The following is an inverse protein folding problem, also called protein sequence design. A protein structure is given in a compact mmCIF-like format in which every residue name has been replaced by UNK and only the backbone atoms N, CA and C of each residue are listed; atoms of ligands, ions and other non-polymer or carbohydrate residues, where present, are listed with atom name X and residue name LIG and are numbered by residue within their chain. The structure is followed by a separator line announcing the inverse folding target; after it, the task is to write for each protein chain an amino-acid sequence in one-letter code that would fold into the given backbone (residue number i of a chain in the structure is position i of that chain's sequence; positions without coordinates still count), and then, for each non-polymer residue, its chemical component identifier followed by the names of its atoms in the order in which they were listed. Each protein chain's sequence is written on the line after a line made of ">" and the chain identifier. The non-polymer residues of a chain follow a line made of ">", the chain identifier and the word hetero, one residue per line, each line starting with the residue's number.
data_IF_908266475060
#
_entry.id   IF_908266475060
#
_cell.length_a   1.000
_cell.length_b   1.000
_cell.length_c   1.000
_cell.angle_alpha   90.00
_cell.angle_beta   90.00
_cell.angle_gamma   90.00
#
_symmetry.space_group_name_H-M   'P 1'
#
loop_
_entity.id
_entity.type
_entity.pdbx_description
1 polymer ?
#
# COMPACT_ATOMS: atom_id res chain seq x y z
N UNK A 1 5.48 -8.42 -0.86
CA UNK A 1 4.42 -9.10 0.09
C UNK A 1 2.65 -8.53 -0.66
N UNK A 2 2.62 -6.95 -0.63
CA UNK A 2 1.56 -6.16 -0.75
C UNK A 2 0.78 -6.91 -1.63
N UNK A 3 0.89 -7.16 -2.65
CA UNK A 3 -0.15 -8.16 -3.50
C UNK A 3 -1.22 -8.96 -3.08
N UNK A 4 -0.58 -9.60 -2.16
CA UNK A 4 -1.12 -11.05 -1.30
C UNK A 4 -1.91 -10.11 -0.53
N UNK A 5 -2.15 -9.38 0.37
CA UNK A 5 -2.97 -8.74 0.85
C UNK A 5 -4.07 -8.01 0.34
N UNK A 6 -3.86 -7.64 -0.90
CA UNK A 6 -5.19 -7.36 -1.52
C UNK A 6 -5.96 -8.33 -2.20
N UNK A 7 -5.77 -9.73 -2.68
CA UNK A 7 -6.34 -10.95 -2.79
C UNK A 7 -7.08 -11.64 -1.68
N UNK A 8 -6.57 -11.54 -0.26
CA UNK A 8 -6.44 -11.88 0.60
C UNK A 8 -8.28 -10.98 1.12
N UNK A 9 -7.80 -9.84 1.25
CA UNK A 9 -8.59 -8.58 1.23
C UNK A 9 -10.07 -8.71 0.12
N UNK A 10 -9.75 -9.26 -0.66
CA UNK A 10 -11.16 -9.57 -1.46
C UNK A 10 -11.58 -11.11 -1.08
N UNK A 11 -10.89 -11.73 -0.67
CA UNK A 11 -11.14 -13.26 -0.59
C UNK A 11 -12.52 -12.92 0.64
N UNK A 12 -11.91 -12.08 1.79
CA UNK A 12 -12.46 -11.76 2.84
C UNK A 12 -14.06 -10.82 2.46
N UNK A 13 -14.11 -10.50 1.29
CA UNK A 13 -15.24 -9.99 0.92
C UNK A 13 -16.18 -10.42 0.36
N UNK A 14 -15.56 -11.69 -0.45
CA UNK A 14 -16.61 -12.57 -0.95
C UNK A 14 -16.77 -13.63 -0.77
N UNK A 15 -16.33 -14.30 0.58
CA UNK A 15 -16.66 -15.41 0.60
C UNK A 15 -16.45 -15.50 2.79
N UNK A 16 -15.83 -14.12 2.81
CA UNK A 16 -16.00 -13.39 4.46
C UNK A 16 -14.99 -14.55 5.28
N UNK A 17 -14.70 -14.25 6.27
CA UNK A 17 -13.76 -14.62 7.56
C UNK A 17 -14.28 -15.25 8.53
N UNK A 18 -13.81 -16.11 9.02
CA UNK A 18 -14.40 -16.94 9.84
C UNK A 18 -13.83 -16.46 11.35
N UNK A 19 -14.54 -15.76 12.23
CA UNK A 19 -14.16 -15.60 13.50
C UNK A 19 -14.84 -16.63 14.67
N UNK A 20 -14.10 -16.73 15.31
CA UNK A 20 -14.31 -17.74 16.29
C UNK A 20 -14.04 -17.07 17.57
N UNK A 21 -14.78 -17.02 18.79
CA UNK A 21 -15.49 -16.60 19.76
C UNK A 21 -15.03 -17.32 21.40
N UNK A 22 -14.51 -17.69 22.20
CA UNK A 22 -15.06 -18.30 23.19
C UNK A 22 -15.66 -16.99 24.25
N UNK A 23 -16.95 -17.67 24.60
CA UNK A 23 -17.61 -17.09 25.90
C UNK A 23 -17.68 -17.77 27.01
N UNK A 24 -17.12 -17.29 28.61
CA UNK A 24 -17.18 -18.29 29.37
C UNK A 24 -18.43 -18.07 30.12
N UNK A 25 -18.74 -19.40 30.93
CA UNK A 25 -20.73 -18.94 31.35
C UNK A 25 -19.83 -19.82 32.59
N UNK A 26 -19.92 -19.26 33.71
CA UNK A 26 -20.20 -20.35 35.09
C UNK A 26 -19.24 -21.14 35.20
N UNK A 27 -18.04 -20.66 34.68
CA UNK A 27 -16.72 -21.77 34.98
C UNK A 27 -16.71 -22.35 33.74
N UNK A 28 -17.95 -23.02 32.62
CA UNK A 28 -17.29 -23.28 31.15
C UNK A 28 -17.00 -22.43 30.49
N UNK A 29 -16.26 -22.91 29.40
CA UNK A 29 -15.75 -21.93 28.09
C UNK A 29 -16.82 -22.81 27.44
N UNK A 30 -17.80 -21.72 25.86
CA UNK A 30 -17.82 -22.40 25.11
C UNK A 30 -17.44 -21.76 24.18
N UNK A 31 -17.15 -22.29 22.93
CA UNK A 31 -16.41 -22.03 21.50
C UNK A 31 -18.09 -21.20 20.41
N UNK A 32 -18.10 -20.54 19.86
CA UNK A 32 -18.70 -20.31 18.72
C UNK A 32 -17.94 -20.08 17.58
N UNK A 33 -18.20 -20.00 16.53
CA UNK A 33 -17.90 -19.95 15.27
C UNK A 33 -18.89 -18.81 14.26
N UNK A 34 -18.11 -17.71 13.90
CA UNK A 34 -19.46 -17.08 12.71
C UNK A 34 -18.40 -16.86 11.75
N UNK A 35 -18.91 -16.63 10.25
CA UNK A 35 -18.67 -16.34 8.84
C UNK A 35 -19.21 -14.69 8.88
N UNK A 36 -18.36 -14.03 8.51
CA UNK A 36 -18.31 -12.28 8.92
C UNK A 36 -18.06 -11.87 6.97
N UNK A 37 -18.69 -11.38 6.75
CA UNK A 37 -18.49 -10.73 5.25
C UNK A 37 -17.86 -9.28 5.44
N UNK A 38 -16.97 -8.89 4.61
CA UNK A 38 -16.62 -7.47 4.69
C UNK A 38 -17.15 -6.84 3.81
N UNK A 39 -17.17 -5.82 4.06
CA UNK A 39 -17.41 -4.47 3.06
C UNK A 39 -17.08 -4.66 1.89
N UNK A 40 -17.71 -4.60 0.86
CA UNK A 40 -16.81 -4.65 -0.72
C UNK A 40 -16.01 -3.30 -0.61
N UNK A 41 -14.59 -3.13 -0.71
CA UNK A 41 -14.00 -1.45 -0.81
C UNK A 41 -13.89 -1.10 -2.13
N UNK A 42 -13.57 -0.20 -2.67
CA UNK A 42 -13.95 0.52 -3.85
C UNK A 42 -12.69 0.79 -3.91
N UNK A 43 -11.62 1.06 -3.28
CA UNK A 43 -10.32 1.83 -3.31
C UNK A 43 -9.70 0.97 -2.57
N UNK A 44 -7.93 1.16 -2.89
CA UNK A 44 -7.11 0.88 -1.90
C UNK A 44 -6.44 2.10 -1.44
N UNK A 45 -5.59 1.65 -0.20
CA UNK A 45 -4.58 2.66 0.22
C UNK A 45 -3.14 1.81 0.40
N UNK A 46 -2.23 1.55 -0.44
CA UNK A 46 -1.05 0.73 -0.45
C UNK A 46 0.05 1.99 0.56
N UNK A 47 0.26 1.56 2.15
CA UNK A 47 0.67 2.57 2.45
C UNK A 47 1.74 2.01 3.79
N UNK A 48 3.02 2.76 3.92
CA UNK A 48 3.95 2.35 4.69
C UNK A 48 3.67 2.53 5.99
N UNK A 49 3.51 1.54 7.23
CA UNK A 49 3.03 1.79 8.47
C UNK A 49 4.39 2.95 9.38
N UNK A 50 5.26 3.51 8.66
CA UNK A 50 6.04 4.59 9.67
C UNK A 50 5.72 5.64 8.99
N UNK A 51 4.95 5.95 7.87
CA UNK A 51 5.10 7.62 7.12
C UNK A 51 3.63 7.77 7.25
N UNK A 52 3.89 8.45 8.88
CA UNK A 52 1.97 9.24 9.18
C UNK A 52 2.47 10.66 8.74
N UNK A 53 0.96 10.88 7.80
CA UNK A 53 0.60 12.24 7.80
C UNK A 53 0.06 12.79 8.41
N UNK A 54 0.88 14.45 8.47
CA UNK A 54 0.54 15.12 9.45
C UNK A 54 -0.09 16.47 8.27
N UNK A 55 -0.31 17.07 7.59
CA UNK A 55 -1.05 18.03 6.27
C UNK A 55 -2.23 17.75 6.15
N UNK A 56 -2.66 18.25 6.77
CA UNK A 56 -5.12 18.11 6.02
C UNK A 56 -5.06 18.17 4.61
N UNK A 57 -4.26 18.47 3.73
CA UNK A 57 -4.27 18.65 2.63
C UNK A 57 -4.04 16.91 1.73
N UNK A 58 -3.24 15.82 2.68
CA UNK A 58 -2.81 15.12 2.43
C UNK A 58 -4.33 13.97 2.84
N UNK A 59 -5.30 13.70 1.67
CA UNK A 59 -6.11 13.11 2.11
C UNK A 59 -5.98 11.67 1.11
N UNK A 60 -7.06 10.83 2.18
CA UNK A 60 -7.24 9.58 1.50
C UNK A 60 -8.66 8.94 0.54
N UNK A 61 -9.10 10.26 -0.21
CA UNK A 61 -9.72 10.40 -1.08
C UNK A 61 -9.48 9.05 -2.01
N UNK A 62 -11.11 8.80 -2.77
CA UNK A 62 -10.88 7.97 -3.57
C UNK A 62 -10.11 8.45 -4.79
N UNK A 63 -9.66 7.89 -5.53
CA UNK A 63 -8.93 8.28 -6.60
C UNK A 63 -9.61 8.56 -8.21
N UNK A 64 -9.31 9.84 -9.41
CA UNK A 64 -10.30 9.73 -10.11
C UNK A 64 -10.10 8.65 -11.53
N UNK A 65 -10.56 8.41 -12.33
CA UNK A 65 -10.40 7.47 -13.04
C UNK A 65 -8.84 7.51 -13.89
N UNK A 66 -8.47 8.95 -13.76
CA UNK A 66 -7.34 9.22 -14.80
C UNK A 66 -6.28 8.00 -13.92
N UNK A 67 -6.07 7.97 -12.82
CA UNK A 67 -5.25 6.92 -12.42
C UNK A 67 -4.78 7.13 -10.86
N UNK A 68 -4.38 6.61 -10.16
CA UNK A 68 -3.91 6.81 -8.55
C UNK A 68 -3.30 8.14 -8.12
N UNK A 69 -3.87 8.19 -7.17
CA UNK A 69 -3.19 9.35 -5.92
C UNK A 69 -1.99 8.45 -5.12
N UNK A 70 -0.60 9.20 -5.86
CA UNK A 70 0.78 9.64 -4.94
C UNK A 70 1.03 10.12 -4.02
N UNK A 71 0.30 9.46 -2.16
CA UNK A 71 0.57 11.44 -1.42
C UNK A 71 1.66 11.79 -0.80
N UNK A 72 3.22 10.93 -0.88
CA UNK A 72 4.24 11.49 -1.12
C UNK A 72 5.05 11.68 -2.18
N UNK A 73 5.42 12.40 -2.73
CA UNK A 73 5.92 12.72 -4.11
C UNK A 73 7.26 13.11 -3.59
N UNK A 74 8.53 13.02 -4.26
CA UNK A 74 9.65 12.90 -3.79
C UNK A 74 10.17 14.15 -3.45
N UNK A 75 9.45 15.64 -3.67
CA UNK A 75 10.34 16.55 -2.95
C UNK A 75 10.03 16.66 -1.53
N UNK A 76 8.83 15.69 -0.90
CA UNK A 76 8.41 15.68 0.21
C UNK A 76 8.87 14.34 1.04
N UNK A 77 9.66 13.60 0.74
CA UNK A 77 10.01 12.64 1.13
C UNK A 77 11.44 12.53 1.73
N UNK A 78 11.84 12.64 3.19
CA UNK A 78 12.90 12.90 3.60
C UNK A 78 14.22 11.98 3.21
N UNK A 79 13.88 10.60 2.75
CA UNK A 79 15.29 10.08 2.20
C UNK A 79 15.14 9.87 0.47
N UNK A 80 14.46 10.05 -0.08
CA UNK A 80 14.18 10.10 -1.44
C UNK A 80 13.97 11.18 -2.20
N UNK A 81 14.48 12.46 -1.81
CA UNK A 81 13.95 13.55 -2.31
C UNK A 81 14.82 13.74 -3.82
N UNK A 82 15.76 12.86 -4.33
CA UNK A 82 16.50 13.15 -5.37
C UNK A 82 16.02 12.79 -6.33
N UNK A 83 14.88 11.50 -5.81
CA UNK A 83 14.55 10.23 -7.28
C UNK A 83 13.24 10.84 -7.48
N UNK A 84 12.96 11.56 -8.76
CA UNK A 84 12.04 12.53 -8.97
C UNK A 84 10.91 11.41 -9.58
N UNK A 85 10.87 10.36 -10.08
CA UNK A 85 10.46 9.02 -10.48
C UNK A 85 9.65 7.90 -9.16
N UNK A 86 10.14 8.69 -7.99
CA UNK A 86 9.54 8.03 -6.96
C UNK A 86 8.08 8.06 -6.46
N UNK A 87 7.76 6.45 -6.39
CA UNK A 87 6.51 6.19 -5.85
C UNK A 87 6.16 5.39 -5.04
N UNK A 88 6.93 5.17 -4.00
CA UNK A 88 6.72 4.44 -2.82
C UNK A 88 6.62 5.47 -1.86
N UNK A 89 5.90 4.60 -0.07
CA UNK A 89 5.59 5.09 0.82
C UNK A 89 3.89 4.85 1.13
N UNK A 90 3.13 5.99 0.25
CA UNK A 90 1.68 5.74 0.03
C UNK A 90 1.16 5.91 -0.78
N UNK A 91 0.59 5.00 -1.57
CA UNK A 91 -0.22 5.04 -2.89
C UNK A 91 -1.69 4.40 -3.01
N UNK A 92 -2.83 5.42 -3.56
CA UNK A 92 -3.92 5.00 -3.40
C UNK A 92 -4.50 4.93 -4.52
N UNK A 93 -5.23 3.67 -5.24
CA UNK A 93 -5.72 3.50 -6.27
C UNK A 93 -7.04 2.59 -6.44
N UNK A 94 -7.89 3.07 -7.32
CA UNK A 94 -9.03 1.81 -7.34
C UNK A 94 -8.57 0.41 -7.69
N UNK A 95 -9.58 -0.31 -7.13
CA UNK A 95 -9.69 -1.68 -6.65
C UNK A 95 -9.45 -1.99 -8.48
N UNK A 96 -10.19 -1.67 -9.33
CA UNK A 96 -10.74 -1.20 -10.72
C UNK A 96 -9.26 -1.45 -11.63
N UNK A 97 -8.62 -0.64 -11.24
CA UNK A 97 -7.37 0.00 -11.77
C UNK A 97 -6.04 -0.95 -11.45
N UNK A 98 -6.26 -1.57 -10.31
CA UNK A 98 -5.16 -2.26 -9.77
C UNK A 98 -5.59 -3.54 -9.72
N UNK A 99 -6.77 -4.05 -10.37
CA UNK A 99 -6.88 -5.56 -10.64
C UNK A 99 -6.51 -5.11 -12.75
N UNK A 100 -6.53 -4.15 -13.47
CA UNK A 100 -5.95 -4.04 -14.30
C UNK A 100 -4.80 -4.13 -15.14
N UNK A 101 -4.07 -3.92 -13.75
CA UNK A 101 -2.70 -3.80 -14.01
C UNK A 101 -2.11 -5.18 -13.34
N UNK A 102 -2.70 -6.12 -13.14
CA UNK A 102 -2.64 -7.03 -12.84
C UNK A 102 -1.66 -7.43 -11.29
N UNK A 103 -2.15 -6.00 -10.30
CA UNK A 103 -1.72 -5.70 -9.18
C UNK A 103 -0.36 -5.59 -9.02
N UNK A 104 0.89 -5.68 -8.28
CA UNK A 104 2.43 -5.58 -7.74
C UNK A 104 2.98 -6.64 -8.14
N UNK A 105 4.36 -6.87 -8.30
CA UNK A 105 4.79 -7.93 -8.77
C UNK A 105 5.00 -8.78 -7.34
N UNK A 106 5.10 -9.98 -7.82
CA UNK A 106 5.42 -10.98 -6.46
C UNK A 106 6.88 -11.56 -6.67
N UNK A 107 7.94 -10.98 -7.64
CA UNK A 107 9.33 -10.98 -8.05
C UNK A 107 10.57 -10.45 -7.20
N UNK A 108 9.73 -9.67 -6.39
CA UNK A 108 10.82 -8.35 -5.97
C UNK A 108 10.50 -8.98 -3.77
N UNK A 109 12.06 -9.62 -3.13
CA UNK A 109 12.00 -10.26 -2.39
C UNK A 109 13.04 -9.05 -1.35
N UNK A 110 12.63 -8.33 -0.58
CA UNK A 110 13.19 -7.57 0.60
C UNK A 110 13.37 -6.28 -0.28
N UNK A 111 14.28 -5.04 -0.08
CA UNK A 111 13.99 -3.97 -0.37
C UNK A 111 14.35 -3.60 -1.23
N UNK A 112 13.25 -2.87 -2.36
CA UNK A 112 13.48 -1.84 -3.49
C UNK A 112 13.25 -2.55 -4.73
N UNK A 113 12.59 -1.62 -5.45
CA UNK A 113 12.68 -1.79 -6.97
C UNK A 113 10.99 -2.16 -7.22
N UNK A 114 10.22 -2.50 -6.37
CA UNK A 114 8.56 -2.80 -6.28
C UNK A 114 8.09 -1.76 -6.91
N UNK A 115 7.99 -1.02 -6.17
CA UNK A 115 7.21 -0.10 -6.42
C UNK A 115 7.47 1.26 -7.98
N UNK A 116 8.80 0.88 -8.47
CA UNK A 116 9.07 1.48 -9.54
C UNK A 116 8.48 0.67 -10.36
N UNK A 117 8.74 -0.88 -10.70
CA UNK A 117 8.20 -1.44 -11.88
C UNK A 117 6.44 -1.66 -11.62
N UNK A 118 5.95 -1.36 -10.51
CA UNK A 118 4.18 -0.68 -10.11
C UNK A 118 3.95 0.49 -10.79
N UNK A 119 5.04 1.21 -11.22
CA UNK A 119 5.03 2.13 -11.90
C UNK A 119 4.83 2.33 -13.46
N UNK A 120 5.58 1.47 -13.56
CA UNK A 120 5.85 1.14 -15.05
C UNK A 120 4.52 0.66 -16.05
N UNK A 121 4.33 -0.48 -14.80
CA UNK A 121 2.55 -0.81 -15.48
C UNK A 121 1.41 -0.12 -15.53
N UNK A 122 1.45 0.91 -14.12
CA UNK A 122 0.65 2.04 -14.42
C UNK A 122 0.28 2.89 -15.47
N UNK A 123 1.69 3.24 -16.07
CA UNK A 123 2.22 4.04 -16.87
C UNK A 123 1.62 3.06 -18.07
N UNK A 124 1.81 1.68 -18.50
CA UNK A 124 1.74 1.15 -19.72
C UNK A 124 0.12 1.13 -20.22
N UNK A 125 -0.44 1.65 -18.80
CA UNK A 125 -1.73 1.50 -18.85
C UNK A 125 -2.51 2.59 -18.92
N UNK A 126 -1.66 3.62 -19.36
CA UNK A 126 -2.18 5.12 -19.81
C UNK A 126 -2.64 5.64 -18.67
N UNK A 127 -2.42 5.50 -17.41
CA UNK A 127 -2.86 6.12 -16.13
C UNK A 127 -2.12 6.80 -15.69
N UNK A 128 -1.83 8.46 -15.22
CA UNK A 128 -1.42 9.35 -14.83
C UNK A 128 -1.67 9.31 -12.85
N UNK A 129 -0.18 9.21 -12.72
CA UNK A 129 -0.32 9.29 -11.41
C UNK A 129 -0.39 10.70 -10.71
N UNK A 130 -1.59 11.03 -10.07
CA UNK A 130 -1.53 12.42 -9.52
C UNK A 130 -0.73 12.82 -8.01
N UNK A 131 -0.24 13.80 -7.84
CA UNK A 131 -0.23 14.06 -6.57
C UNK A 131 -0.79 15.60 -5.78
N UNK A 132 -1.03 15.81 -4.83
CA UNK A 132 -1.66 16.46 -3.89
C UNK A 132 -0.97 17.97 -3.78
N UNK A 133 -1.57 19.17 -4.84
CA UNK A 133 -1.29 20.18 -5.27
C UNK A 133 -1.24 21.11 -4.01
N UNK A 134 -1.84 21.22 -3.22
CA UNK A 134 -2.30 22.07 -1.81
C UNK A 134 -1.39 22.03 -0.15
N UNK A 135 -0.54 21.13 -0.88
CA UNK A 135 0.36 20.77 1.00
C UNK A 135 1.02 22.09 1.04
N UNK A 136 1.22 22.11 2.33
CA UNK A 136 1.67 24.01 2.75
C UNK A 136 2.38 23.79 3.78
N UNK A 137 2.87 22.36 4.73
CA UNK A 137 3.74 21.84 5.63
C UNK A 137 5.14 21.47 5.20
N UNK A 138 5.43 21.38 3.85
CA UNK A 138 6.74 20.79 3.02
C UNK A 138 7.32 19.73 3.39
N UNK A 139 8.47 19.87 3.95
CA UNK A 139 8.82 18.77 4.68
C UNK A 139 8.37 18.14 6.07
N UNK A 140 7.09 18.83 6.96
CA UNK A 140 6.36 18.38 7.86
C UNK A 140 5.29 17.78 7.69
N UNK A 141 5.23 17.63 6.61
CA UNK A 141 3.61 17.09 5.50
C UNK A 141 3.73 15.51 6.03
N UNK A 142 4.83 14.81 6.36
CA UNK A 142 5.02 13.80 7.02
C UNK A 142 5.49 13.31 7.68
N UNK A 143 5.45 12.36 8.96
CA UNK A 143 6.40 12.07 10.10
C UNK A 143 6.60 10.80 9.67
N UNK A 144 8.08 10.69 9.43
CA UNK A 144 8.82 9.40 9.37
C UNK A 144 9.27 9.02 10.51
N UNK A 145 8.94 8.05 11.02
CA UNK A 145 8.74 7.23 12.28
C UNK A 145 9.97 6.04 12.05
N UNK A 146 10.69 5.89 11.36
CA UNK A 146 11.71 4.15 11.16
C UNK A 146 13.40 4.72 11.70
N UNK A 147 13.74 3.52 12.43
CA UNK A 147 14.42 3.19 13.51
C UNK A 147 15.46 3.12 12.60
N UNK A 148 16.44 3.49 11.76
CA UNK A 148 17.12 2.66 10.63
C UNK A 148 17.94 1.75 11.34
N UNK A 149 18.59 1.47 12.61
CA UNK A 149 19.52 0.78 13.74
C UNK A 149 18.88 -0.29 14.10
N UNK A 150 17.51 -0.82 13.84
CA UNK A 150 17.12 -2.13 14.44
C UNK A 150 17.00 -3.01 13.26
N UNK A 151 16.81 -2.30 12.06
CA UNK A 151 16.30 -2.77 11.05
C UNK A 151 17.32 -3.58 9.49
N UNK A 152 18.48 -4.72 9.99
CA UNK A 152 19.85 -5.34 9.16
C UNK A 152 18.52 -5.41 8.46
N UNK A 153 17.90 -6.23 7.51
CA UNK A 153 16.43 -6.31 6.98
C UNK A 153 16.03 -5.55 5.24
N UNK A 154 16.24 -4.10 6.20
CA UNK A 154 16.02 -3.02 4.97
C UNK A 154 16.82 -2.82 4.08
N UNK A 155 18.23 -3.26 3.90
CA UNK A 155 19.23 -2.87 3.31
C UNK A 155 19.53 -3.50 2.36
N UNK A 156 19.05 -4.88 2.24
CA UNK A 156 19.18 -6.06 1.31
C UNK A 156 18.19 -6.32 0.18
N UNK A 157 18.45 -5.72 -0.86
CA UNK A 157 17.76 -6.48 -1.81
C UNK A 157 17.50 -7.47 -2.83
N UNK A 158 16.29 -8.64 -3.06
CA UNK A 158 16.52 -9.45 -3.26
C UNK A 158 15.82 -9.17 -4.67
N UNK A 159 15.85 -9.98 -5.77
CA UNK A 159 14.89 -10.18 -7.14
C UNK A 159 14.89 -10.86 -7.98
N UNK A 160 13.94 -11.75 -8.44
CA UNK A 160 13.92 -12.51 -9.67
C UNK A 160 14.90 -11.87 -10.60
N UNK A 161 16.14 -11.95 -11.02
CA UNK A 161 16.86 -11.62 -12.09
C UNK A 161 16.02 -11.16 -13.88
N UNK A 162 14.80 -12.49 -13.89
CA UNK A 162 14.27 -12.14 -15.08
C UNK A 162 13.27 -11.12 -15.29
N UNK A 163 13.45 -9.67 -14.13
CA UNK A 163 12.18 -8.99 -13.58
C UNK A 163 13.08 -7.99 -13.82
N UNK A 164 14.59 -7.88 -13.79
CA UNK A 164 15.08 -6.26 -14.10
C UNK A 164 15.77 -6.26 -15.82
N UNK A 165 15.91 -7.08 -16.50
CA UNK A 165 15.66 -7.51 -17.69
C UNK A 165 15.70 -6.60 -18.97
N UNK A 166 15.65 -5.66 -18.54
CA UNK A 166 15.11 -4.41 -19.99
C UNK A 166 16.67 -4.62 -20.71
#
# INVERSE_FOLDING_TARGET
>A
MLNVGALESLEAEVNGIIVESITQKNSLYQLSSQCLKLPFTKYLALHDVDLLPEDPALKYSMPSELGPIHLIPFYLHPRYYYFKEYTGGVLIIKRTQYSLVGGMSNSFWGWGREDDEFQIRLKSKGFKIVTPINVTMGLKAFRHIHQEDQHKRDVKTYYNPDVVSC
#
